data_IF_000704686247
#
_entry.id   IF_000704686247
#
_cell.length_a   1.000
_cell.length_b   1.000
_cell.length_c   1.000
_cell.angle_alpha   90.00
_cell.angle_beta   90.00
_cell.angle_gamma   90.00
#
_symmetry.space_group_name_H-M   'P 1'
#
loop_
_entity.id
_entity.type
_entity.pdbx_description
1 polymer ?
#
# COMPACT_ATOMS: atom_id res chain seq x y z
N UNK A 1 -13.40 -0.01 2.52
CA UNK A 1 -13.73 -0.13 0.89
C UNK A 1 -12.45 -1.30 0.46
N UNK A 2 -12.24 -1.97 -0.53
CA UNK A 2 -10.85 -2.59 -0.72
C UNK A 2 -10.06 -1.34 -1.91
N UNK A 3 -9.00 -1.50 -1.33
CA UNK A 3 -8.33 0.17 -1.93
C UNK A 3 -7.74 -0.01 -3.21
N UNK A 4 -8.29 -1.02 -4.46
CA UNK A 4 -7.98 -0.98 -5.79
C UNK A 4 -8.76 0.03 -6.01
N UNK A 5 -8.04 1.94 -6.07
CA UNK A 5 -8.57 2.84 -6.55
C UNK A 5 -9.09 2.84 -7.82
N UNK A 6 -9.50 1.73 -8.30
CA UNK A 6 -10.30 1.53 -9.67
C UNK A 6 -9.74 0.70 -11.20
N UNK A 7 -8.07 0.78 -10.73
CA UNK A 7 -6.99 0.99 -11.83
C UNK A 7 -7.05 -0.79 -12.35
N UNK A 8 -6.82 -1.29 -13.33
CA UNK A 8 -6.51 -2.65 -13.68
C UNK A 8 -4.94 -3.02 -13.04
N UNK A 9 -4.24 -2.15 -13.18
CA UNK A 9 -2.80 -2.98 -13.22
C UNK A 9 -2.74 -3.04 -11.59
N UNK A 10 -3.43 -2.76 -10.54
CA UNK A 10 -3.44 -2.73 -9.24
C UNK A 10 -4.14 -4.36 -8.51
N UNK A 11 -4.71 -4.92 -9.99
CA UNK A 11 -5.37 -6.26 -9.47
C UNK A 11 -4.70 -7.54 -9.04
N UNK A 12 -5.12 -8.44 -8.53
CA UNK A 12 -4.86 -10.32 -8.88
C UNK A 12 -4.26 -10.58 -10.10
N UNK A 13 -5.19 -9.96 -11.20
CA UNK A 13 -4.81 -10.94 -12.09
C UNK A 13 -3.61 -10.28 -13.03
N UNK A 14 -4.14 -9.10 -12.82
CA UNK A 14 -2.52 -8.13 -13.79
C UNK A 14 -1.02 -8.62 -12.97
N UNK A 15 -0.86 -8.52 -11.94
CA UNK A 15 0.10 -8.93 -11.30
C UNK A 15 0.35 -10.03 -10.77
N UNK A 16 -0.47 -11.30 -11.38
CA UNK A 16 -0.16 -12.57 -12.19
C UNK A 16 0.59 -12.88 -12.62
N UNK A 17 -0.21 -12.23 -13.95
CA UNK A 17 0.62 -12.04 -15.80
C UNK A 17 1.43 -11.49 -15.71
N UNK A 18 1.85 -10.37 -15.11
CA UNK A 18 3.49 -9.58 -15.05
C UNK A 18 4.14 -10.42 -14.27
N UNK A 19 4.30 -11.38 -12.85
CA UNK A 19 4.84 -12.37 -12.27
C UNK A 19 5.39 -13.14 -13.63
N UNK A 20 4.53 -13.58 -14.49
CA UNK A 20 4.75 -14.99 -15.48
C UNK A 20 5.71 -14.30 -16.24
N UNK A 21 5.84 -12.67 -17.07
CA UNK A 21 5.85 -11.96 -18.07
C UNK A 21 7.49 -11.70 -17.57
N UNK A 22 7.37 -11.40 -16.16
CA UNK A 22 8.57 -11.24 -15.13
C UNK A 22 9.84 -12.24 -15.49
N UNK A 23 9.66 -13.20 -14.78
CA UNK A 23 9.91 -14.53 -15.03
C UNK A 23 10.64 -15.08 -16.19
N UNK A 24 9.64 -14.87 -17.86
CA UNK A 24 10.07 -15.29 -19.48
C UNK A 24 11.31 -13.78 -19.52
N UNK A 25 11.31 -12.89 -18.87
CA UNK A 25 12.13 -11.62 -19.65
C UNK A 25 13.72 -11.84 -18.87
N UNK A 26 13.82 -12.76 -18.25
CA UNK A 26 15.02 -13.59 -17.93
C UNK A 26 15.63 -14.60 -17.69
N UNK A 27 17.30 -14.90 -18.36
CA UNK A 27 17.64 -16.31 -18.32
C UNK A 27 17.18 -17.16 -17.05
N UNK A 28 17.52 -16.54 -16.44
CA UNK A 28 17.25 -17.56 -14.66
C UNK A 28 16.09 -17.84 -14.94
N UNK A 29 15.44 -16.81 -14.82
CA UNK A 29 13.70 -17.80 -14.84
C UNK A 29 13.47 -18.46 -15.94
N UNK A 30 14.25 -18.21 -17.03
CA UNK A 30 13.72 -19.41 -18.20
C UNK A 30 14.90 -20.37 -18.07
N UNK A 31 15.70 -20.28 -17.83
CA UNK A 31 16.60 -21.65 -17.03
C UNK A 31 16.06 -22.14 -15.55
N UNK A 32 15.28 -21.84 -15.79
CA UNK A 32 14.78 -22.00 -14.01
C UNK A 32 15.77 -22.03 -12.11
N UNK A 33 16.64 -21.28 -12.59
CA UNK A 33 17.82 -21.29 -11.19
C UNK A 33 17.38 -19.96 -10.24
N UNK A 34 16.26 -19.05 -10.79
CA UNK A 34 16.13 -18.53 -10.10
C UNK A 34 14.29 -18.04 -10.59
N UNK A 35 13.33 -17.88 -9.43
CA UNK A 35 11.83 -17.44 -9.90
C UNK A 35 11.91 -16.05 -9.06
N UNK A 36 11.30 -15.42 -10.01
CA UNK A 36 10.46 -14.30 -9.47
C UNK A 36 9.61 -14.21 -8.77
N UNK A 37 9.25 -13.67 -7.44
CA UNK A 37 7.94 -13.83 -6.88
C UNK A 37 7.35 -12.50 -6.52
N UNK A 38 6.53 -11.63 -6.78
CA UNK A 38 5.91 -10.65 -6.58
C UNK A 38 4.81 -10.88 -5.67
N UNK A 39 4.95 -10.34 -4.15
CA UNK A 39 4.73 -10.69 -3.15
C UNK A 39 3.47 -8.79 -2.98
N UNK A 40 2.48 -9.43 -2.84
CA UNK A 40 1.52 -7.93 -2.73
C UNK A 40 0.16 -8.77 -1.42
N UNK A 41 1.39 -8.33 -0.52
CA UNK A 41 0.58 -8.77 0.94
C UNK A 41 -0.38 -7.89 1.51
N UNK A 42 -0.66 -6.43 1.03
CA UNK A 42 -1.53 -5.48 1.47
C UNK A 42 -3.07 -5.68 0.89
N UNK A 43 -2.53 -6.72 -0.25
CA UNK A 43 -3.90 -6.98 -0.93
C UNK A 43 -5.73 -6.73 -0.67
N UNK A 44 -5.46 -7.74 -0.43
CA UNK A 44 -6.64 -7.77 0.16
C UNK A 44 -7.30 -7.12 1.98
N UNK A 45 -6.32 -6.53 2.07
CA UNK A 45 -6.03 -5.64 3.61
C UNK A 45 -7.09 -4.35 2.90
N UNK A 46 -8.02 -3.95 4.03
CA UNK A 46 -8.64 -2.62 4.10
C UNK A 46 -7.37 -1.65 4.78
N UNK A 47 -7.77 -0.12 5.35
CA UNK A 47 -6.84 0.80 5.66
C UNK A 47 -6.56 0.41 6.82
N UNK A 48 -7.62 0.14 7.69
CA UNK A 48 -7.87 -0.47 9.22
C UNK A 48 -6.81 -1.67 9.59
N UNK A 49 -6.96 -2.65 8.65
CA UNK A 49 -5.74 -3.41 8.82
C UNK A 49 -4.33 -3.42 8.11
N UNK A 50 -4.13 -2.52 7.56
CA UNK A 50 -2.66 -2.15 6.84
C UNK A 50 -2.22 -1.58 8.32
N UNK A 51 -3.10 -0.07 8.40
CA UNK A 51 -2.63 0.25 9.83
C UNK A 51 -2.12 -0.71 11.23
N UNK A 52 -3.03 -1.11 11.31
CA UNK A 52 -2.69 -2.27 12.24
C UNK A 52 -1.70 -3.64 12.12
N UNK A 53 -1.62 -3.55 10.99
CA UNK A 53 -0.65 -4.14 10.66
C UNK A 53 0.84 -3.55 11.33
N UNK A 54 1.10 -2.59 10.53
CA UNK A 54 2.03 -1.41 10.42
C UNK A 54 2.40 -1.93 12.02
N UNK A 55 1.40 -1.37 13.06
CA UNK A 55 1.67 -1.31 14.46
C UNK A 55 2.10 -1.86 14.78
N UNK A 56 1.28 -3.69 14.53
CA UNK A 56 1.70 -4.57 14.92
C UNK A 56 3.41 -5.01 14.85
N UNK A 57 4.12 -5.02 13.94
CA UNK A 57 5.52 -4.77 13.22
C UNK A 57 5.80 -3.86 13.56
N UNK A 58 5.43 -2.73 14.76
CA UNK A 58 6.67 -1.30 15.20
C UNK A 58 7.04 -0.39 14.42
N UNK A 59 5.58 -0.41 12.92
CA UNK A 59 6.01 0.89 12.16
C UNK A 59 5.54 2.03 13.23
N UNK A 60 6.79 3.32 13.28
CA UNK A 60 6.48 4.37 13.53
C UNK A 60 5.40 5.29 12.18
N UNK A 61 4.19 5.30 12.55
CA UNK A 61 3.39 6.41 11.56
C UNK A 61 4.42 7.66 11.22
N UNK A 62 4.92 8.26 12.43
CA UNK A 62 5.39 9.84 12.04
C UNK A 62 6.13 9.55 11.08
N UNK A 63 7.10 8.97 10.88
CA UNK A 63 7.54 8.98 9.62
C UNK A 63 7.16 8.27 8.18
N UNK A 64 5.88 8.29 8.26
CA UNK A 64 5.37 8.06 6.67
C UNK A 64 4.08 8.99 6.22
N UNK A 65 4.50 9.30 5.11
CA UNK A 65 3.24 10.36 4.40
C UNK A 65 2.63 10.09 3.25
N UNK A 66 1.00 10.13 3.35
CA UNK A 66 0.35 10.04 2.65
C UNK A 66 -0.39 10.96 2.01
N UNK A 67 -0.28 12.50 2.21
CA UNK A 67 -0.84 13.52 1.57
C UNK A 67 -0.15 13.87 0.17
N UNK A 68 -0.70 13.97 -0.81
CA UNK A 68 -0.76 14.63 -1.87
C UNK A 68 0.20 15.98 -1.82
N UNK A 69 -0.86 16.75 -1.40
CA UNK A 69 -1.03 18.13 -1.76
C UNK A 69 -0.40 18.85 -0.10
N UNK A 70 0.76 18.88 0.59
CA UNK A 70 0.96 19.24 1.83
C UNK A 70 0.51 20.90 1.91
N UNK A 71 0.54 21.45 3.32
CA UNK A 71 0.50 23.02 3.48
C UNK A 71 1.87 22.95 3.60
N UNK A 72 2.30 24.79 3.25
CA UNK A 72 3.52 25.38 3.93
C UNK A 72 4.25 25.04 4.78
N UNK A 73 4.18 24.23 5.74
CA UNK A 73 4.63 23.59 6.55
C UNK A 73 4.93 22.23 6.35
N UNK A 74 4.81 20.93 5.15
CA UNK A 74 4.88 19.97 5.24
C UNK A 74 3.92 19.38 5.94
N UNK A 75 2.77 19.33 6.29
CA UNK A 75 1.72 18.81 7.25
C UNK A 75 0.26 18.44 5.71
N UNK A 76 0.05 17.21 6.23
CA UNK A 76 -1.08 16.93 5.73
C UNK A 76 -2.08 17.40 5.56
N UNK A 77 -2.50 17.82 4.45
CA UNK A 77 -3.72 18.67 4.61
C UNK A 77 -4.96 18.74 4.62
N UNK A 78 -5.38 17.52 5.09
CA UNK A 78 -6.71 16.64 5.94
C UNK A 78 -7.68 16.85 4.85
N UNK A 79 -7.64 17.32 3.07
CA UNK A 79 -8.78 17.44 2.41
C UNK A 79 -8.39 16.05 1.14
N UNK A 80 -7.38 16.02 0.95
CA UNK A 80 -7.19 14.94 0.13
C UNK A 80 -7.55 13.80 0.88
N UNK A 81 -7.88 12.52 -0.96
CA UNK A 81 -8.36 11.60 -0.59
C UNK A 81 -7.34 10.46 0.42
N UNK A 82 -6.45 10.94 0.01
CA UNK A 82 -4.87 10.39 0.10
C UNK A 82 -5.45 10.14 2.34
N UNK A 83 -5.61 11.66 2.79
CA UNK A 83 -5.68 12.20 3.77
C UNK A 83 -6.91 11.30 4.66
N UNK A 84 -8.25 11.59 4.00
CA UNK A 84 -9.46 10.89 4.58
C UNK A 84 -8.90 9.38 4.65
N UNK A 85 -8.43 9.02 3.27
CA UNK A 85 -8.50 7.50 3.93
C UNK A 85 -7.55 6.63 5.03
N UNK A 86 -6.16 7.69 5.05
CA UNK A 86 -5.23 7.18 5.98
C UNK A 86 -6.25 7.28 7.70
N UNK A 87 -6.89 8.73 7.61
CA UNK A 87 -7.38 8.78 9.08
C UNK A 87 -8.04 8.15 9.47
N UNK A 88 -9.38 7.75 8.65
CA UNK A 88 -10.47 6.40 8.60
C UNK A 88 -9.53 5.39 9.23
N UNK A 89 -8.54 4.86 8.30
CA UNK A 89 -7.93 3.78 8.89
C UNK A 89 -7.35 3.69 10.35
N UNK A 90 -7.37 4.99 10.80
CA UNK A 90 -6.45 4.86 11.99
C UNK A 90 -7.57 5.32 13.42
N UNK A 91 -8.91 6.36 12.35
CA UNK A 91 -10.08 6.03 13.40
C UNK A 91 -10.90 4.72 13.59
N UNK A 92 -10.89 4.19 13.03
CA UNK A 92 -11.64 2.35 12.29
C UNK A 92 -10.84 1.53 13.56
N UNK A 93 -10.20 1.91 14.54
CA UNK A 93 -9.36 0.83 15.18
C UNK A 93 -9.12 2.08 16.47
N UNK A 94 -10.14 3.23 16.56
CA UNK A 94 -9.91 4.01 17.55
C UNK A 94 -8.75 5.14 17.86
N UNK A 95 -7.69 5.31 16.99
CA UNK A 95 -6.30 5.62 17.13
C UNK A 95 -7.00 7.01 16.50
N UNK A 96 -6.06 7.83 16.67
CA UNK A 96 -5.36 9.18 16.09
C UNK A 96 -4.30 8.61 15.34
N UNK A 97 -3.93 9.51 14.22
CA UNK A 97 -3.32 9.56 13.09
C UNK A 97 -2.28 10.41 13.92
N UNK A 98 -0.82 10.10 14.17
CA UNK A 98 0.31 11.04 14.49
C UNK A 98 0.53 12.15 14.07
N UNK A 99 -0.01 12.05 12.25
CA UNK A 99 0.24 13.53 11.43
C UNK A 99 -1.11 14.16 11.51
N UNK A 100 -2.40 14.09 12.23
CA UNK A 100 -3.39 14.70 12.33
C UNK A 100 -3.46 15.51 13.10
#
# INVERSE_FOLDING_TARGET
ALDYSGYPDCRPEYIAAFETMANLATRAGVEGTTKITIHTPLIHMTKAEIVRTGLELGVDYGWTFSCYDPDDQDRPCGRCDACKLREKGFRELGLRDPLS
#
